data_IF_706573918701
#
_entry.id   IF_706573918701
#
_cell.length_a   1.000
_cell.length_b   1.000
_cell.length_c   1.000
_cell.angle_alpha   90.00
_cell.angle_beta   90.00
_cell.angle_gamma   90.00
#
_symmetry.space_group_name_H-M   'P 1'
#
loop_
_entity.id
_entity.type
_entity.pdbx_description
1 polymer ?
#
# COMPACT_ATOMS: atom_id res chain seq x y z
N UNK A 1 -19.32 -14.82 -7.15
CA UNK A 1 -18.14 -15.46 -6.24
C UNK A 1 -17.87 -14.72 -5.09
N UNK A 2 -18.06 -15.43 -3.88
CA UNK A 2 -18.35 -14.80 -2.57
C UNK A 2 -16.38 -14.97 -2.50
N UNK A 3 -15.64 -14.20 -3.00
CA UNK A 3 -14.63 -13.55 -2.51
C UNK A 3 -14.05 -13.81 -1.08
N UNK A 4 -13.42 -15.21 -0.61
CA UNK A 4 -13.06 -15.57 0.82
C UNK A 4 -12.72 -14.23 1.57
N UNK A 5 -13.29 -14.08 2.62
CA UNK A 5 -13.49 -12.58 3.64
C UNK A 5 -12.47 -12.90 4.93
N UNK A 6 -11.95 -14.32 4.37
CA UNK A 6 -11.02 -14.38 5.99
C UNK A 6 -9.47 -14.26 5.74
N UNK A 7 -8.78 -13.16 6.53
CA UNK A 7 -7.21 -13.38 6.59
C UNK A 7 -6.98 -14.99 7.00
N UNK A 8 -5.76 -15.19 6.02
CA UNK A 8 -5.17 -16.27 7.06
C UNK A 8 -4.76 -16.14 8.28
N UNK A 9 -4.96 -17.61 8.91
CA UNK A 9 -4.40 -17.89 10.30
C UNK A 9 -3.24 -17.33 10.86
N UNK A 10 -2.44 -17.60 9.69
CA UNK A 10 -1.15 -16.79 9.99
C UNK A 10 -0.80 -15.89 9.17
N UNK A 11 -0.30 -14.60 9.26
CA UNK A 11 0.63 -13.90 8.42
C UNK A 11 1.31 -14.27 7.39
N UNK A 12 1.59 -14.59 6.03
CA UNK A 12 2.28 -14.82 5.21
C UNK A 12 3.98 -14.54 6.03
N UNK A 13 5.20 -14.42 5.03
CA UNK A 13 6.72 -13.53 5.67
C UNK A 13 6.54 -12.38 5.27
N UNK A 14 6.92 -11.50 5.84
CA UNK A 14 7.19 -10.37 5.24
C UNK A 14 8.66 -10.25 3.65
N UNK A 15 8.09 -10.01 2.91
CA UNK A 15 8.72 -9.55 1.80
C UNK A 15 10.45 -9.47 2.38
N UNK A 16 11.71 -9.81 2.45
CA UNK A 16 12.52 -9.13 2.14
C UNK A 16 13.45 -8.80 0.90
N UNK A 17 13.47 -9.65 0.52
CA UNK A 17 14.03 -9.38 -1.01
C UNK A 17 13.45 -7.82 -1.74
N UNK A 18 14.59 -7.28 -2.63
CA UNK A 18 14.02 -5.89 -3.75
C UNK A 18 12.66 -6.70 -4.83
N UNK A 19 11.53 -6.23 -5.13
CA UNK A 19 10.68 -6.48 -6.13
C UNK A 19 11.72 -6.24 -7.04
N UNK A 20 11.56 -7.57 -8.13
CA UNK A 20 12.03 -7.47 -9.30
C UNK A 20 11.16 -6.26 -10.52
N UNK A 21 12.65 -5.64 -11.14
CA UNK A 21 11.95 -3.95 -11.49
C UNK A 21 10.95 -4.78 -12.89
N UNK A 22 11.40 -6.00 -13.47
CA UNK A 22 9.91 -6.77 -14.00
C UNK A 22 8.92 -7.46 -13.59
N UNK A 23 8.59 -7.70 -12.14
CA UNK A 23 7.28 -8.13 -11.54
C UNK A 23 6.01 -7.47 -12.23
N UNK A 24 5.41 -8.25 -12.31
CA UNK A 24 3.96 -7.59 -12.43
C UNK A 24 3.30 -6.92 -11.67
N UNK A 25 3.37 -7.08 -10.07
CA UNK A 25 2.77 -6.06 -9.37
C UNK A 25 3.55 -5.11 -9.39
N UNK A 26 4.50 -4.63 -9.81
CA UNK A 26 5.14 -3.08 -10.37
C UNK A 26 5.19 -2.81 -11.44
N UNK A 27 4.67 -3.81 -12.50
CA UNK A 27 4.50 -3.14 -13.95
C UNK A 27 2.98 -2.70 -13.74
N UNK A 28 2.32 -3.24 -12.83
CA UNK A 28 1.00 -2.42 -12.70
C UNK A 28 0.71 -1.88 -11.76
N UNK A 29 1.78 -1.35 -11.39
CA UNK A 29 1.53 -0.22 -10.57
C UNK A 29 1.51 1.52 -11.82
N UNK A 30 2.50 0.89 -12.95
CA UNK A 30 2.78 1.55 -13.77
C UNK A 30 3.69 2.69 -14.27
N UNK A 31 4.29 3.17 -15.35
CA UNK A 31 5.71 4.06 -15.24
C UNK A 31 5.11 5.19 -14.56
N UNK A 32 4.09 6.12 -14.31
CA UNK A 32 3.81 7.30 -14.21
C UNK A 32 3.53 7.08 -12.23
N UNK A 33 3.10 6.38 -11.45
CA UNK A 33 3.14 5.76 -10.29
C UNK A 33 4.57 5.68 -10.18
N UNK A 34 5.44 4.95 -10.35
CA UNK A 34 6.84 4.32 -10.61
C UNK A 34 7.85 5.61 -10.51
N UNK A 35 7.46 6.31 -11.75
CA UNK A 35 8.11 7.70 -11.48
C UNK A 35 8.12 8.27 -10.52
N UNK A 36 6.99 8.62 -10.15
CA UNK A 36 6.80 9.65 -8.49
C UNK A 36 6.90 8.68 -7.31
N UNK A 37 6.81 7.57 -7.21
CA UNK A 37 7.51 7.06 -6.15
C UNK A 37 9.18 6.73 -6.24
N UNK A 38 9.90 6.84 -7.05
CA UNK A 38 11.17 7.28 -7.18
C UNK A 38 11.72 8.34 -6.74
N UNK A 39 10.89 8.96 -6.89
CA UNK A 39 11.64 10.92 -6.25
C UNK A 39 11.96 10.67 -4.98
N UNK A 40 10.71 9.48 -3.88
CA UNK A 40 10.70 9.80 -2.83
C UNK A 40 10.98 8.55 -1.93
N UNK A 41 11.85 7.57 -3.01
CA UNK A 41 12.45 6.20 -1.79
C UNK A 41 14.11 6.65 -1.26
N UNK A 42 14.36 7.51 -1.61
CA UNK A 42 15.63 8.10 -0.79
C UNK A 42 16.84 7.17 -1.29
N UNK A 43 16.39 6.41 -1.82
CA UNK A 43 17.67 5.11 -2.18
C UNK A 43 17.09 3.83 -2.10
N UNK A 44 16.03 3.43 -1.17
CA UNK A 44 15.62 2.33 -0.89
C UNK A 44 14.45 1.49 -1.64
N UNK A 45 15.07 0.08 -1.79
CA UNK A 45 14.20 -1.17 -2.67
C UNK A 45 12.79 -0.76 -2.31
N UNK A 46 12.33 -0.94 -3.06
CA UNK A 46 11.00 -1.82 -2.86
C UNK A 46 10.69 -2.73 -2.84
N UNK A 47 10.03 -3.63 -2.11
CA UNK A 47 10.29 -4.92 -1.35
C UNK A 47 8.38 -5.38 -2.13
N UNK A 48 7.45 -4.38 -2.03
CA UNK A 48 6.27 -5.26 -2.05
C UNK A 48 5.08 -4.13 -2.59
N UNK A 49 4.06 -4.22 -3.48
CA UNK A 49 3.41 -3.11 -3.89
C UNK A 49 1.58 -4.01 -3.46
N UNK A 50 0.72 -2.88 -3.14
CA UNK A 50 -0.23 -3.36 -2.94
C UNK A 50 -1.27 -2.26 -3.79
N UNK A 51 -2.04 -3.15 -4.60
CA UNK A 51 -3.29 -2.70 -5.26
C UNK A 51 -4.85 -2.45 -4.38
N UNK A 52 -5.07 -1.22 -4.07
CA UNK A 52 -6.22 -0.71 -2.74
C UNK A 52 -7.37 -0.86 -3.72
N UNK A 53 -8.42 -0.94 -3.29
CA UNK A 53 -10.00 -0.20 -3.83
C UNK A 53 -10.08 1.16 -3.77
N UNK A 54 -9.71 1.38 -3.01
CA UNK A 54 -9.36 2.71 -2.31
C UNK A 54 -9.37 3.94 -3.05
N UNK A 55 -9.61 5.12 -3.28
CA UNK A 55 -9.27 6.48 -3.69
C UNK A 55 -8.94 7.78 -3.12
N UNK A 56 -8.34 8.41 -4.05
CA UNK A 56 -7.87 9.86 -3.27
C UNK A 56 -8.55 10.86 -4.46
N UNK A 57 -8.72 12.05 -3.56
CA UNK A 57 -8.68 13.26 -4.29
C UNK A 57 -7.29 13.66 -4.60
N UNK A 58 -7.03 14.02 -6.30
CA UNK A 58 -5.78 14.35 -7.22
C UNK A 58 -5.89 14.92 -7.66
N UNK A 59 -6.73 16.12 -7.29
CA UNK A 59 -7.09 17.40 -8.29
C UNK A 59 -7.86 17.47 -9.49
N UNK A 60 -8.57 15.93 -9.70
CA UNK A 60 -8.88 15.88 -11.40
C UNK A 60 -10.42 16.24 -11.35
N UNK A 61 -10.89 17.00 -11.93
CA UNK A 61 -12.35 16.91 -12.07
C UNK A 61 -13.27 15.22 -12.58
N UNK A 62 -12.34 14.69 -13.28
CA UNK A 62 -12.98 13.63 -14.07
C UNK A 62 -12.94 12.19 -13.03
N UNK A 63 -12.85 13.09 -11.68
CA UNK A 63 -12.75 11.78 -10.68
C UNK A 63 -11.31 11.37 -9.51
N UNK A 64 -11.61 10.38 -8.81
CA UNK A 64 -10.47 10.19 -8.11
C UNK A 64 -9.16 9.23 -8.20
N UNK A 65 -8.18 9.63 -7.75
CA UNK A 65 -6.78 8.78 -8.15
C UNK A 65 -6.86 7.47 -7.20
N UNK A 66 -6.77 6.61 -7.63
CA UNK A 66 -6.61 5.03 -6.89
C UNK A 66 -5.51 5.07 -6.25
N UNK A 67 -5.23 4.69 -4.69
CA UNK A 67 -4.42 4.69 -4.09
C UNK A 67 -3.75 3.05 -4.42
N UNK A 68 -2.48 3.36 -4.12
CA UNK A 68 -1.56 1.85 -4.08
C UNK A 68 -0.48 1.83 -2.98
N UNK A 69 -0.74 1.07 -2.19
CA UNK A 69 0.60 1.02 -1.61
C UNK A 69 2.19 0.54 -1.78
N UNK A 70 2.94 1.07 -1.94
CA UNK A 70 4.29 0.19 -1.76
C UNK A 70 4.98 0.12 -0.42
N UNK A 71 6.23 -0.85 -0.27
CA UNK A 71 6.36 -0.95 1.19
C UNK A 71 7.96 -0.78 0.44
N UNK A 72 8.88 -0.38 1.34
CA UNK A 72 10.23 -0.53 1.95
C UNK A 72 10.82 -1.47 2.52
N UNK A 73 12.44 -1.49 3.37
CA UNK A 73 12.16 -2.09 4.71
C UNK A 73 12.34 -1.17 5.53
N UNK A 74 12.14 0.26 5.59
CA UNK A 74 11.58 0.98 6.69
C UNK A 74 10.42 1.76 6.67
N UNK A 75 9.52 2.07 5.31
CA UNK A 75 8.46 2.55 5.68
C UNK A 75 7.31 2.48 4.18
N UNK A 76 5.83 2.71 4.72
CA UNK A 76 4.88 2.49 3.97
C UNK A 76 4.83 4.18 2.92
N UNK A 77 4.66 3.54 1.47
CA UNK A 77 4.29 4.59 0.93
C UNK A 77 2.64 4.75 0.41
N UNK A 78 2.08 5.96 0.43
CA UNK A 78 0.63 6.03 0.08
C UNK A 78 0.92 6.35 -1.63
N UNK A 79 0.77 5.94 -2.80
CA UNK A 79 0.76 6.41 -3.76
C UNK A 79 -0.64 6.72 -4.94
N UNK A 80 -1.38 7.93 -5.38
CA UNK A 80 -2.18 7.59 -6.17
C UNK A 80 -1.64 8.77 -7.35
N UNK A 81 -2.26 8.38 -8.64
CA UNK A 81 -2.14 9.47 -9.70
C UNK A 81 -3.26 10.09 -9.65
N UNK A 82 -2.91 11.54 -10.59
CA UNK A 82 -3.76 12.45 -10.83
C UNK A 82 -2.74 13.92 -11.65
N UNK A 83 -3.70 14.87 -11.82
CA UNK A 83 -3.21 15.81 -12.19
C UNK A 83 -2.41 16.43 -10.86
N UNK A 84 -2.65 16.37 -9.82
CA UNK A 84 -1.73 17.06 -8.59
C UNK A 84 -1.68 15.14 -7.80
N UNK A 85 -0.54 14.41 -8.03
CA UNK A 85 -0.53 12.95 -7.94
C UNK A 85 0.07 13.28 -6.07
N UNK A 86 0.21 12.28 -5.66
CA UNK A 86 0.17 12.20 -3.93
C UNK A 86 0.88 10.99 -4.04
N UNK A 87 1.65 11.34 -3.23
CA UNK A 87 3.10 10.09 -2.53
C UNK A 87 3.50 10.70 -1.13
N UNK A 88 3.39 9.79 -0.39
CA UNK A 88 3.59 10.33 0.92
C UNK A 88 4.38 8.69 1.39
N UNK A 89 5.04 9.56 2.47
CA UNK A 89 6.10 8.59 3.13
C UNK A 89 5.23 8.28 4.66
N UNK A 90 5.73 7.22 5.15
CA UNK A 90 5.30 6.69 6.64
C UNK A 90 5.99 5.53 7.18
N UNK A 91 6.72 6.19 8.00
CA UNK A 91 7.80 4.97 8.86
C UNK A 91 6.89 3.75 9.06
N UNK A 92 7.31 2.63 8.83
CA UNK A 92 6.73 1.57 9.54
C UNK A 92 6.62 1.37 10.82
N UNK A 93 7.67 1.62 12.05
CA UNK A 93 7.59 1.70 12.98
C UNK A 93 5.87 2.59 13.68
N UNK A 94 5.87 3.71 12.43
CA UNK A 94 4.29 4.25 13.28
C UNK A 94 3.58 3.69 13.36
N UNK A 95 3.43 2.40 12.13
CA UNK A 95 2.28 1.92 11.80
C UNK A 95 1.99 0.27 12.18
N UNK A 96 2.55 0.05 13.84
CA UNK A 96 3.04 -1.17 14.17
C UNK A 96 1.21 -1.51 14.62
N UNK A 97 0.64 -0.46 14.40
CA UNK A 97 -1.45 -0.48 15.21
C UNK A 97 -2.47 -0.76 14.12
N UNK A 98 -1.58 -1.08 13.00
CA UNK A 98 -2.25 -1.21 11.81
C UNK A 98 -3.03 -2.41 12.03
N UNK A 99 -4.38 -2.24 12.00
CA UNK A 99 -5.51 -3.80 11.71
C UNK A 99 -6.21 -3.89 10.79
N UNK A 100 -6.44 -5.33 10.17
CA UNK A 100 -7.20 -4.92 9.18
C UNK A 100 -9.27 -6.05 9.44
N UNK A 101 -9.76 -5.10 9.22
CA UNK A 101 -11.85 -5.08 9.35
C UNK A 101 -11.67 -5.90 8.33
N UNK A 102 -11.68 -7.18 8.80
CA UNK A 102 -12.86 -8.65 8.31
C UNK A 102 -14.28 -8.52 7.74
N UNK A 103 -14.79 -7.25 9.02
CA UNK A 103 -15.99 -7.02 8.19
C UNK A 103 -16.15 -6.18 7.10
N UNK A 104 -15.55 -5.21 6.85
CA UNK A 104 -15.64 -4.17 6.17
C UNK A 104 -14.56 -4.21 4.81
N UNK A 105 -13.46 -5.55 5.26
CA UNK A 105 -12.80 -5.38 4.51
C UNK A 105 -11.31 -4.46 3.99
N UNK A 106 -11.18 -3.64 5.12
CA UNK A 106 -10.33 -2.75 5.14
C UNK A 106 -9.16 -2.91 6.04
N UNK A 107 -7.95 -2.32 5.52
CA UNK A 107 -7.10 -1.91 6.53
C UNK A 107 -6.98 -0.70 7.29
N UNK A 108 -6.94 -0.62 8.50
CA UNK A 108 -6.95 0.05 9.46
C UNK A 108 -5.74 0.91 10.10
N UNK A 109 -5.32 1.98 9.71
CA UNK A 109 -4.08 2.38 9.84
C UNK A 109 -4.01 3.64 11.16
N UNK A 110 -3.17 3.75 12.27
CA UNK A 110 -3.19 4.16 13.08
C UNK A 110 -1.63 4.51 13.08
N UNK A 111 -1.44 5.76 13.67
CA UNK A 111 -2.20 6.64 14.08
C UNK A 111 -2.48 7.90 13.11
N UNK A 112 -3.07 8.77 13.21
CA UNK A 112 -4.71 9.19 12.29
C UNK A 112 -4.31 10.04 11.26
N UNK A 113 -2.86 10.79 11.18
CA UNK A 113 -2.55 11.93 10.01
C UNK A 113 -2.26 11.42 8.95
N UNK A 114 -2.53 10.10 9.01
CA UNK A 114 -2.51 9.54 6.61
C UNK A 114 -3.76 10.42 6.22
N UNK A 115 -3.32 10.48 5.13
CA UNK A 115 -4.95 11.40 4.25
C UNK A 115 -5.72 10.38 3.96
N UNK A 116 -5.56 9.11 4.17
CA UNK A 116 -6.60 8.18 4.43
C UNK A 116 -6.38 7.18 5.38
N UNK A 117 -6.97 7.09 6.81
CA UNK A 117 -7.60 6.48 7.78
C UNK A 117 -7.36 4.61 7.65
N UNK A 118 -8.19 4.68 6.48
CA UNK A 118 -8.18 3.43 6.02
C UNK A 118 -8.30 3.39 4.53
N UNK A 119 -8.17 1.86 3.80
CA UNK A 119 -7.93 1.29 2.63
C UNK A 119 -8.68 -0.15 2.24
N UNK A 120 -9.09 -0.07 1.78
CA UNK A 120 -10.19 -1.20 1.54
C UNK A 120 -9.39 -1.86 0.34
N UNK A 121 -8.88 -3.60 0.73
CA UNK A 121 -7.63 -4.43 0.46
C UNK A 121 -8.57 -5.95 0.30
N UNK A 122 -8.30 -6.36 -0.38
CA UNK A 122 -8.93 -7.88 -0.21
C UNK A 122 -7.60 -9.00 0.67
N UNK A 123 -8.20 -10.09 1.37
CA UNK A 123 -7.72 -10.50 2.52
C UNK A 123 -6.33 -11.19 2.50
N UNK A 124 -5.93 -11.55 1.49
CA UNK A 124 -4.77 -12.11 0.93
C UNK A 124 -3.55 -11.12 1.06
N UNK A 125 -3.26 -9.62 0.13
CA UNK A 125 -3.08 -8.56 -0.20
C UNK A 125 -2.57 -7.49 1.35
N UNK A 126 -3.99 -8.01 1.99
CA UNK A 126 -3.94 -7.03 3.55
C UNK A 126 -3.39 -8.00 4.45
N UNK A 127 -3.32 -9.19 4.43
CA UNK A 127 -2.75 -9.79 5.58
C UNK A 127 -1.07 -9.67 4.94
N UNK A 128 -0.57 -9.69 3.47
CA UNK A 128 1.20 -9.41 3.13
C UNK A 128 1.14 -8.16 3.64
N UNK A 129 0.46 -6.79 3.15
CA UNK A 129 0.48 -5.76 4.07
C UNK A 129 0.58 -5.61 5.40
N UNK A 130 -0.24 -6.10 6.08
CA UNK A 130 0.29 -6.35 7.57
C UNK A 130 1.88 -7.29 8.08
N UNK A 131 2.43 -7.79 6.94
CA UNK A 131 3.17 -8.79 7.16
C UNK A 131 4.49 -7.80 7.22
N UNK A 132 4.17 -7.24 6.11
CA UNK A 132 5.65 -6.35 5.60
C UNK A 132 5.61 -4.94 6.93
N UNK A 133 4.28 -4.26 7.41
CA UNK A 133 4.02 -3.28 8.43
C UNK A 133 4.83 -3.90 9.90
N UNK A 134 4.41 -5.22 9.86
CA UNK A 134 4.79 -6.18 11.45
C UNK A 134 6.35 -5.98 11.39
N UNK A 135 6.85 -6.93 10.32
CA UNK A 135 8.09 -7.37 9.71
C UNK A 135 9.40 -6.47 9.66
N UNK A 136 8.82 -4.96 9.24
CA UNK A 136 9.99 -3.89 9.66
C UNK A 136 9.82 -3.01 10.62
#
# INVERSE_FOLDING_TARGET
MRANRRIPDALPPAAAEALNPAAPELRALGSRRRRVLGRHLGGEAVLAVARTSSTIDTGSWFGKGRIWLAFTPTAMFIVARGPRPRCQRFPLAELKKTQYNTVTGELVFVPADLPVQTVALPPVEAAQALAQIRGG
#
